data_IF_957562165421
#
_entry.id   IF_957562165421
#
_cell.length_a   1.000
_cell.length_b   1.000
_cell.length_c   1.000
_cell.angle_alpha   90.00
_cell.angle_beta   90.00
_cell.angle_gamma   90.00
#
_symmetry.space_group_name_H-M   'P 1'
#
loop_
_entity.id
_entity.type
_entity.pdbx_description
1 polymer ?
#
# COMPACT_ATOMS: atom_id res chain seq x y z
N UNK A 1 -8.35 39.32 48.75
CA UNK A 1 -9.19 39.34 48.01
C UNK A 1 -8.64 38.52 46.78
N UNK A 2 -7.38 37.80 47.25
CA UNK A 2 -6.47 37.02 46.61
C UNK A 2 -6.44 35.40 46.61
N UNK A 3 -6.69 34.83 47.50
CA UNK A 3 -7.47 33.71 47.58
C UNK A 3 -8.26 32.70 46.53
N UNK A 4 -9.27 33.84 46.14
CA UNK A 4 -10.24 33.07 45.21
C UNK A 4 -10.00 33.13 43.85
N UNK A 5 -9.25 34.09 43.58
CA UNK A 5 -8.74 34.23 42.09
C UNK A 5 -7.47 32.99 41.83
N UNK A 6 -6.68 32.68 42.99
CA UNK A 6 -5.66 31.88 42.38
C UNK A 6 -6.60 30.56 42.30
N UNK A 7 -7.39 30.03 43.32
CA UNK A 7 -8.25 28.62 43.11
C UNK A 7 -8.67 28.54 41.49
N UNK A 8 -9.16 29.42 41.18
CA UNK A 8 -10.17 28.94 39.79
C UNK A 8 -9.33 29.33 38.81
N UNK A 9 -8.00 29.92 39.05
CA UNK A 9 -6.72 30.11 37.66
C UNK A 9 -6.46 28.20 37.90
N UNK A 10 -6.69 27.43 39.24
CA UNK A 10 -5.30 26.10 39.54
C UNK A 10 -6.58 25.37 38.88
N UNK A 11 -7.96 25.29 38.80
CA UNK A 11 -9.01 24.60 38.40
C UNK A 11 -9.09 24.71 37.08
N UNK A 12 -8.73 25.78 36.65
CA UNK A 12 -8.81 26.04 34.93
C UNK A 12 -7.52 25.39 34.21
N UNK A 13 -6.63 25.51 35.18
CA UNK A 13 -4.97 24.51 34.85
C UNK A 13 -4.79 22.94 34.62
N UNK A 14 -5.34 22.31 35.93
CA UNK A 14 -6.04 20.96 36.17
C UNK A 14 -6.91 20.33 35.03
N UNK A 15 -8.05 21.32 34.72
CA UNK A 15 -9.26 21.05 33.78
C UNK A 15 -8.44 21.10 32.02
N UNK A 16 -7.57 21.68 31.68
CA UNK A 16 -7.04 22.27 30.47
C UNK A 16 -6.12 21.24 30.27
N UNK A 17 -5.30 20.86 31.38
CA UNK A 17 -4.35 19.77 31.58
C UNK A 17 -5.52 18.25 31.26
N UNK A 18 -6.42 17.86 31.79
CA UNK A 18 -7.20 16.78 31.69
C UNK A 18 -7.96 16.67 30.41
N UNK A 19 -8.39 17.87 29.56
CA UNK A 19 -8.90 17.78 28.27
C UNK A 19 -7.90 17.65 27.10
N UNK A 20 -6.49 17.92 27.45
CA UNK A 20 -5.53 17.62 26.62
C UNK A 20 -4.95 16.53 26.65
N UNK A 21 -4.88 15.76 27.91
CA UNK A 21 -4.66 14.26 28.11
C UNK A 21 -5.26 13.47 27.51
N UNK A 22 -6.77 13.82 27.70
CA UNK A 22 -8.24 13.21 27.28
C UNK A 22 -7.73 13.11 25.75
N UNK A 23 -7.60 14.53 25.21
CA UNK A 23 -7.76 14.50 23.47
C UNK A 23 -6.50 14.19 23.28
N UNK A 24 -5.34 13.84 23.56
CA UNK A 24 -4.00 12.74 23.58
C UNK A 24 -4.11 11.42 23.31
N UNK A 25 -4.43 10.73 24.27
CA UNK A 25 -5.54 9.26 24.69
C UNK A 25 -6.60 9.57 23.60
N UNK A 26 -7.40 9.90 23.38
CA UNK A 26 -8.23 9.75 21.91
C UNK A 26 -7.75 9.30 20.68
N UNK A 27 -6.95 10.84 20.78
CA UNK A 27 -6.00 10.95 19.32
C UNK A 27 -5.26 9.48 19.43
N UNK A 28 -4.09 9.18 20.11
CA UNK A 28 -3.56 8.27 20.11
C UNK A 28 -4.22 6.58 20.56
N UNK A 29 -5.54 6.52 20.82
CA UNK A 29 -6.55 5.40 20.80
C UNK A 29 -7.21 5.67 19.06
N UNK A 30 -7.26 6.32 18.68
CA UNK A 30 -7.96 6.78 16.86
C UNK A 30 -7.03 6.54 16.18
N UNK A 31 -5.41 6.56 16.56
CA UNK A 31 -3.95 5.76 15.59
C UNK A 31 -4.04 4.52 15.99
N UNK A 32 -4.30 4.34 17.31
CA UNK A 32 -4.09 2.74 17.45
C UNK A 32 -5.07 2.04 16.78
N UNK A 33 -5.84 2.60 16.62
CA UNK A 33 -7.24 1.83 16.42
C UNK A 33 -7.60 1.95 14.80
N UNK A 34 -6.54 2.43 14.03
CA UNK A 34 -6.19 2.41 12.58
C UNK A 34 -5.66 0.91 12.77
N UNK A 35 -4.43 0.43 13.47
CA UNK A 35 -3.69 -0.97 13.30
C UNK A 35 -4.11 -2.12 14.04
N UNK A 36 -5.22 -1.50 15.24
CA UNK A 36 -6.07 -2.29 15.79
C UNK A 36 -7.32 -3.20 15.11
N UNK A 37 -7.70 -2.08 13.65
CA UNK A 37 -8.91 -3.10 13.12
C UNK A 37 -7.95 -3.96 12.09
N UNK A 38 -6.27 -4.16 12.18
CA UNK A 38 -5.75 -5.16 11.14
C UNK A 38 -5.74 -6.27 11.93
N UNK A 39 -6.47 -6.62 13.35
CA UNK A 39 -7.21 -7.97 13.81
C UNK A 39 -8.52 -8.22 13.85
N UNK A 40 -9.00 -7.48 13.05
CA UNK A 40 -10.49 -7.64 12.62
C UNK A 40 -10.42 -8.87 11.23
N UNK A 41 -10.65 -9.87 12.06
CA UNK A 41 -10.68 -11.07 10.32
C UNK A 41 -11.99 -10.08 9.50
N UNK A 42 -11.19 -10.21 8.41
CA UNK A 42 -12.13 -9.91 7.22
C UNK A 42 -12.60 -11.29 7.00
N UNK A 43 -13.70 -11.33 7.27
CA UNK A 43 -14.89 -12.50 7.21
C UNK A 43 -15.09 -12.28 5.38
N UNK A 44 -15.95 -13.22 4.78
CA UNK A 44 -16.35 -12.49 3.54
C UNK A 44 -17.94 -12.23 3.74
N UNK A 45 -18.58 -12.45 5.01
CA UNK A 45 -19.82 -12.04 5.58
C UNK A 45 -19.88 -10.26 6.09
N UNK A 46 -18.28 -9.84 5.96
CA UNK A 46 -18.08 -8.67 6.82
C UNK A 46 -18.43 -7.68 5.58
N UNK A 47 -17.31 -8.45 4.37
CA UNK A 47 -17.44 -7.94 2.94
C UNK A 47 -18.89 -7.30 2.42
N UNK A 48 -20.07 -8.08 2.81
CA UNK A 48 -21.41 -7.89 2.45
C UNK A 48 -22.02 -7.00 3.19
N UNK A 49 -21.62 -6.52 4.50
CA UNK A 49 -22.22 -5.92 5.07
C UNK A 49 -21.78 -4.22 5.01
N UNK A 50 -23.00 -4.00 4.24
CA UNK A 50 -23.39 -2.27 4.37
C UNK A 50 -22.77 -1.45 3.90
N UNK A 51 -21.43 -0.97 2.65
CA UNK A 51 -21.32 -0.25 1.55
C UNK A 51 -21.35 -0.82 0.19
N UNK A 52 -21.93 0.16 -0.49
CA UNK A 52 -22.30 -0.17 -1.50
C UNK A 52 -20.79 0.40 -2.73
N UNK A 53 -19.70 1.17 -1.96
CA UNK A 53 -18.50 1.26 -2.09
C UNK A 53 -17.79 0.10 -2.46
N UNK A 54 -16.85 0.05 -3.99
CA UNK A 54 -15.71 -0.38 -4.76
C UNK A 54 -14.72 -0.65 -3.29
N UNK A 55 -14.00 -1.63 -3.64
CA UNK A 55 -12.88 -1.61 -2.43
C UNK A 55 -11.63 -1.46 -2.76
N UNK A 56 -10.79 -1.00 -2.34
CA UNK A 56 -9.06 -0.42 -1.80
C UNK A 56 -8.67 -1.92 -1.06
N UNK A 57 -7.77 -2.92 -2.22
CA UNK A 57 -7.41 -4.27 -1.71
C UNK A 57 -6.40 -3.59 -1.20
N UNK A 58 -5.20 -3.51 -0.24
CA UNK A 58 -4.16 -3.49 0.58
C UNK A 58 -3.34 -4.99 0.81
N UNK A 59 -2.40 -5.49 0.21
CA UNK A 59 -2.07 -6.98 0.93
C UNK A 59 -0.51 -6.51 1.56
N UNK A 60 -0.18 -6.61 3.04
CA UNK A 60 0.79 -6.68 3.91
C UNK A 60 1.47 -8.11 4.08
N UNK A 61 2.83 -7.94 3.38
CA UNK A 61 3.22 -9.30 3.66
C UNK A 61 3.92 -9.17 5.20
N UNK A 62 3.77 -10.20 6.02
CA UNK A 62 4.33 -10.24 7.42
C UNK A 62 5.85 -10.77 7.59
N UNK A 63 5.99 -11.24 6.54
CA UNK A 63 7.74 -11.16 6.67
C UNK A 63 8.15 -10.05 6.53
N UNK A 64 7.76 -8.89 5.81
CA UNK A 64 8.01 -7.53 5.41
C UNK A 64 7.60 -6.78 6.45
N UNK A 65 7.02 -6.87 7.13
CA UNK A 65 6.34 -5.84 7.80
C UNK A 65 6.85 -6.10 9.36
N UNK A 66 7.57 -7.43 9.83
CA UNK A 66 7.96 -8.04 11.31
C UNK A 66 9.36 -8.54 10.64
N UNK A 67 10.05 -8.21 10.03
CA UNK A 67 11.44 -8.53 9.30
C UNK A 67 12.27 -7.86 10.48
N UNK A 68 12.87 -9.06 11.09
CA UNK A 68 14.09 -8.43 12.52
C UNK A 68 14.95 -8.14 11.60
N UNK A 69 15.29 -6.60 11.88
CA UNK A 69 16.53 -6.07 11.60
C UNK A 69 17.99 -6.87 12.67
N UNK A 70 18.61 -7.61 12.18
CA UNK A 70 19.45 -8.30 12.64
C UNK A 70 20.69 -7.55 13.23
N UNK A 71 21.20 -6.32 13.11
CA UNK A 71 22.41 -5.14 12.91
C UNK A 71 21.79 -5.00 14.39
N UNK A 72 20.34 -5.06 15.06
CA UNK A 72 20.23 -4.17 16.54
C UNK A 72 20.08 -5.59 17.29
N UNK A 73 20.69 -5.79 17.92
CA UNK A 73 20.64 -7.11 19.12
C UNK A 73 19.50 -6.48 20.00
N UNK A 74 19.34 -5.17 20.62
CA UNK A 74 18.27 -4.54 21.38
C UNK A 74 16.85 -4.53 21.10
N UNK A 75 16.79 -4.76 19.57
CA UNK A 75 15.18 -4.84 19.23
C UNK A 75 14.68 -6.47 19.53
N UNK A 76 15.10 -7.03 19.85
CA UNK A 76 14.81 -8.64 19.63
C UNK A 76 13.49 -8.43 20.48
N UNK A 77 12.78 -7.36 21.04
CA UNK A 77 11.15 -7.07 21.63
C UNK A 77 10.65 -6.80 20.74
N UNK A 78 10.72 -5.99 19.66
CA UNK A 78 10.11 -5.07 19.07
C UNK A 78 9.84 -5.89 18.12
N UNK A 79 8.30 -6.47 17.58
CA UNK A 79 7.54 -7.17 16.66
C UNK A 79 7.30 -5.85 15.44
N UNK A 80 7.54 -5.00 15.58
CA UNK A 80 7.34 -3.36 15.33
C UNK A 80 8.08 -2.68 14.32
N UNK A 81 8.82 -3.15 13.69
CA UNK A 81 9.99 -2.28 12.66
C UNK A 81 9.66 -1.23 12.24
N UNK A 82 8.38 -1.59 11.14
CA UNK A 82 8.55 -0.67 10.15
C UNK A 82 7.04 0.28 10.18
N UNK A 83 6.04 -0.21 10.78
CA UNK A 83 4.80 0.31 10.65
C UNK A 83 4.60 1.99 10.98
N UNK A 84 5.56 2.72 10.86
CA UNK A 84 5.34 4.40 10.86
C UNK A 84 5.03 5.08 9.63
N UNK A 85 6.29 4.58 8.71
CA UNK A 85 6.38 4.74 7.17
C UNK A 85 5.38 4.33 6.55
N UNK A 86 4.97 2.99 6.53
CA UNK A 86 3.78 2.18 5.94
C UNK A 86 2.53 3.29 6.35
N UNK A 87 2.36 3.19 7.70
CA UNK A 87 1.17 3.69 8.14
C UNK A 87 1.00 5.42 7.58
N UNK A 88 1.90 6.04 7.90
CA UNK A 88 1.63 7.78 6.86
C UNK A 88 1.40 7.05 5.32
N UNK A 89 1.91 5.90 4.37
CA UNK A 89 1.04 5.82 3.68
C UNK A 89 0.17 5.66 3.60
N UNK A 90 -0.29 4.50 4.49
CA UNK A 90 -2.14 4.35 4.36
C UNK A 90 -3.14 5.31 4.85
N UNK A 91 -2.37 5.97 5.34
CA UNK A 91 -3.43 7.67 6.19
C UNK A 91 -3.72 8.40 4.45
N UNK A 92 -2.19 8.61 4.23
CA UNK A 92 -2.45 9.08 2.30
C UNK A 92 -3.40 8.64 1.28
N UNK A 93 -3.46 6.97 1.56
CA UNK A 93 -4.84 6.07 0.49
C UNK A 93 -5.89 6.52 1.10
N UNK A 94 -5.80 6.45 2.75
CA UNK A 94 -7.44 6.60 3.07
C UNK A 94 -7.95 7.59 2.64
N UNK A 95 -6.77 8.73 3.27
CA UNK A 95 -7.38 9.94 3.18
C UNK A 95 -8.13 10.70 1.59
N UNK A 96 -7.11 9.67 0.68
CA UNK A 96 -7.24 10.48 -0.79
C UNK A 96 -8.95 9.72 -1.60
N UNK A 97 -9.40 8.61 -0.71
CA UNK A 97 -10.33 7.62 -1.47
C UNK A 97 -11.22 7.46 -0.78
N UNK A 98 -11.35 7.74 0.69
CA UNK A 98 -12.31 6.76 2.04
C UNK A 98 -13.96 7.23 1.13
N UNK A 99 -13.85 8.61 0.48
CA UNK A 99 -15.41 9.28 0.00
C UNK A 99 -15.70 8.37 -1.25
N UNK A 100 -14.93 7.43 -1.51
CA UNK A 100 -15.43 6.75 -2.62
C UNK A 100 -15.10 5.17 -2.42
N UNK A 101 -14.36 4.69 -2.04
CA UNK A 101 -13.60 3.61 -1.97
C UNK A 101 -13.57 3.11 -0.40
N UNK A 102 -13.97 1.66 0.37
CA UNK A 102 -13.78 1.45 0.83
C UNK A 102 -12.18 0.61 1.03
N UNK A 103 -11.20 0.96 1.79
CA UNK A 103 -10.21 0.35 2.00
C UNK A 103 -9.82 -0.79 3.21
N UNK A 104 -9.00 -2.12 2.44
CA UNK A 104 -9.67 -3.16 3.19
C UNK A 104 -7.99 -3.58 3.11
N UNK A 105 -7.56 -4.22 4.70
CA UNK A 105 -6.33 -4.90 4.59
C UNK A 105 -6.27 -5.92 4.80
N UNK A 106 -5.12 -6.69 3.44
CA UNK A 106 -4.87 -8.20 3.85
C UNK A 106 -3.80 -8.43 4.85
N UNK A 107 -3.68 -9.04 5.72
CA UNK A 107 -2.44 -9.10 6.58
C UNK A 107 -2.16 -10.85 6.54
N UNK A 108 -1.00 -10.90 5.91
CA UNK A 108 -0.22 -12.13 4.95
C UNK A 108 -0.96 -13.08 4.68
N UNK A 109 -0.42 -14.19 4.89
CA UNK A 109 -0.88 -15.01 4.39
C UNK A 109 -2.38 -15.77 5.38
N UNK A 110 -2.59 -15.86 6.38
CA UNK A 110 -3.65 -15.68 6.80
C UNK A 110 -4.64 -15.05 6.80
N UNK A 111 -4.71 -13.67 6.21
CA UNK A 111 -5.64 -12.64 5.99
C UNK A 111 -6.07 -13.52 4.09
N UNK A 112 -5.34 -13.94 3.61
CA UNK A 112 -5.60 -14.67 2.33
C UNK A 112 -6.47 -15.25 2.60
N UNK A 113 -6.04 -16.76 3.67
CA UNK A 113 -6.59 -17.57 3.85
C UNK A 113 -8.15 -17.16 4.51
N UNK A 114 -8.29 -16.19 5.30
CA UNK A 114 -9.63 -15.97 6.02
C UNK A 114 -10.87 -15.58 4.69
N UNK A 115 -10.07 -14.96 3.77
CA UNK A 115 -10.85 -14.45 2.40
C UNK A 115 -11.17 -15.16 1.22
N UNK A 116 -10.10 -16.15 1.30
CA UNK A 116 -10.42 -16.89 0.30
C UNK A 116 -10.06 -18.34 0.34
N UNK A 117 -10.56 -19.15 1.60
CA UNK A 117 -10.97 -20.33 2.41
C UNK A 117 -9.03 -21.02 2.11
N UNK A 118 -8.73 -21.71 3.35
CA UNK A 118 -7.74 -22.41 3.07
C UNK A 118 -7.14 -23.50 1.94
N UNK A 119 -8.34 -24.13 1.82
CA UNK A 119 -7.99 -25.09 0.44
C UNK A 119 -7.73 -24.42 -0.81
N UNK A 120 -8.40 -22.88 -0.66
CA UNK A 120 -7.97 -22.32 -1.96
C UNK A 120 -6.35 -21.99 -2.38
N UNK A 121 -5.92 -22.31 -1.22
CA UNK A 121 -4.21 -21.82 -1.03
C UNK A 121 -3.94 -22.65 -2.03
N UNK A 122 -2.80 -22.23 -2.85
CA UNK A 122 -1.71 -22.78 -3.36
C UNK A 122 -0.83 -23.69 -2.58
N UNK A 123 -0.34 -24.94 -2.80
CA UNK A 123 0.77 -25.47 -1.83
C UNK A 123 2.00 -25.12 -1.35
N UNK A 124 2.63 -24.21 -2.07
CA UNK A 124 3.71 -23.27 -1.93
C UNK A 124 2.93 -22.54 -0.69
N UNK A 125 1.91 -21.74 -0.33
CA UNK A 125 1.64 -21.11 0.97
C UNK A 125 0.67 -21.76 1.66
N UNK A 126 0.71 -22.81 1.86
CA UNK A 126 0.08 -23.95 2.81
C UNK A 126 1.16 -23.86 3.68
N UNK A 127 2.08 -24.09 3.61
CA UNK A 127 3.60 -24.19 4.12
C UNK A 127 3.90 -23.48 5.68
N UNK A 128 4.22 -24.20 6.82
CA UNK A 128 3.81 -23.24 8.25
C UNK A 128 5.27 -22.23 7.71
N UNK A 129 4.93 -21.08 8.27
CA UNK A 129 5.98 -19.91 7.54
C UNK A 129 6.26 -19.93 5.82
N UNK A 130 5.41 -19.99 5.23
CA UNK A 130 5.59 -19.80 3.75
C UNK A 130 6.10 -18.30 3.43
N UNK A 131 7.17 -17.95 3.18
CA UNK A 131 7.51 -16.64 2.30
C UNK A 131 6.61 -16.32 1.48
N UNK A 132 6.26 -15.20 1.33
CA UNK A 132 5.54 -15.03 -0.05
C UNK A 132 6.46 -13.94 -0.85
N UNK A 133 7.06 -15.04 -2.04
CA UNK A 133 7.17 -14.70 -3.16
C UNK A 133 6.91 -14.12 -4.32
N UNK A 134 7.46 -13.39 -5.81
CA UNK A 134 7.01 -12.63 -6.41
C UNK A 134 5.84 -13.70 -7.13
N UNK A 135 6.21 -14.53 -7.34
CA UNK A 135 4.68 -15.52 -7.65
C UNK A 135 3.72 -15.89 -7.25
N UNK A 136 3.90 -15.94 -5.39
CA UNK A 136 2.83 -15.95 -4.54
C UNK A 136 1.59 -14.57 -4.98
N UNK A 137 2.43 -13.69 -4.58
CA UNK A 137 2.18 -12.13 -4.44
C UNK A 137 1.32 -12.42 -5.45
N UNK A 138 1.69 -12.44 -7.15
CA UNK A 138 1.18 -12.40 -8.04
C UNK A 138 -0.09 -12.85 -8.21
N UNK A 139 -0.13 -14.71 -7.29
CA UNK A 139 -1.52 -15.60 -7.23
C UNK A 139 -2.39 -14.79 -6.64
N UNK A 140 -2.37 -13.89 -5.23
CA UNK A 140 -2.95 -13.67 -4.21
C UNK A 140 -3.48 -12.14 -4.55
N UNK A 141 -3.05 -11.05 -5.44
CA UNK A 141 -3.70 -10.50 -6.13
C UNK A 141 -4.54 -10.55 -7.69
N UNK A 142 -4.20 -11.68 -8.34
CA UNK A 142 -5.04 -12.46 -9.07
C UNK A 142 -6.56 -13.09 -8.80
N UNK A 143 -6.13 -14.01 -7.29
CA UNK A 143 -7.17 -14.33 -6.68
C UNK A 143 -8.16 -13.48 -6.02
N UNK A 144 -7.41 -12.80 -5.15
CA UNK A 144 -8.18 -11.53 -5.04
C UNK A 144 -9.68 -10.84 -5.64
N UNK A 145 -8.69 -10.35 -6.66
CA UNK A 145 -9.59 -9.68 -8.40
C UNK A 145 -10.07 -10.57 -8.75
N UNK A 146 -9.96 -11.98 -8.76
CA UNK A 146 -11.01 -12.72 -9.25
C UNK A 146 -12.05 -12.95 -8.77
N UNK A 147 -12.37 -13.43 -7.09
CA UNK A 147 -13.38 -13.68 -6.42
C UNK A 147 -13.99 -11.90 -5.93
N UNK A 148 -13.36 -10.98 -5.88
CA UNK A 148 -14.19 -9.75 -5.16
C UNK A 148 -14.28 -8.79 -6.45
N UNK A 149 -13.29 -8.46 -7.45
CA UNK A 149 -12.93 -7.44 -8.03
C UNK A 149 -12.62 -6.37 -7.14
N UNK A 150 -12.50 -5.24 -7.80
CA UNK A 150 -11.89 -4.21 -6.82
C UNK A 150 -11.07 -4.17 -7.62
N UNK A 151 -9.87 -2.17 -6.53
CA UNK A 151 -8.98 -1.80 -6.92
C UNK A 151 -7.44 -2.85 -5.91
N UNK A 152 -6.71 -3.53 -6.23
CA UNK A 152 -5.18 -4.18 -5.88
C UNK A 152 -4.33 -2.41 -5.66
N UNK A 153 -4.10 -2.26 -4.83
CA UNK A 153 -2.88 -1.23 -4.33
C UNK A 153 -1.80 -1.38 -3.53
N UNK A 154 -0.79 -1.59 -3.97
CA UNK A 154 0.62 -1.90 -3.15
C UNK A 154 0.25 -0.89 -2.24
N UNK A 155 0.61 -1.18 -0.74
CA UNK A 155 0.95 -0.46 0.10
C UNK A 155 2.20 0.55 0.57
N UNK A 156 3.21 -0.08 -0.71
CA UNK A 156 3.97 0.92 -0.81
C UNK A 156 4.39 2.41 -1.58
N UNK A 157 2.77 2.67 -1.49
CA UNK A 157 2.43 3.85 -2.40
C UNK A 157 2.00 5.10 -1.41
N UNK A 158 2.24 6.27 -2.29
CA UNK A 158 1.79 7.79 -1.78
C UNK A 158 0.93 8.29 -2.97
N UNK A 159 -0.43 8.19 -1.84
CA UNK A 159 -1.58 8.73 -2.49
C UNK A 159 -1.31 9.84 -2.86
N UNK A 160 -1.51 10.76 -3.80
CA UNK A 160 -1.28 12.56 -4.25
C UNK A 160 -3.39 13.16 -4.67
N UNK A 161 -4.01 12.04 -4.67
CA UNK A 161 -5.38 12.22 -5.14
C UNK A 161 -6.14 10.78 -5.27
N UNK A 162 -6.94 10.77 -5.31
CA UNK A 162 -8.14 9.86 -5.44
C UNK A 162 -7.88 9.36 -6.79
N UNK A 163 -8.42 8.06 -6.92
CA UNK A 163 -8.79 7.35 -8.32
C UNK A 163 -9.90 7.42 -8.77
N UNK A 164 -10.84 8.37 -8.38
CA UNK A 164 -11.88 9.28 -9.09
C UNK A 164 -12.44 7.97 -9.32
N UNK A 165 -13.40 8.14 -10.36
CA UNK A 165 -14.70 7.02 -11.08
C UNK A 165 -13.97 5.99 -11.58
N UNK A 166 -13.90 4.46 -11.86
CA UNK A 166 -13.35 3.42 -12.29
C UNK A 166 -14.35 2.91 -13.36
N UNK A 167 -14.02 3.01 -14.66
CA UNK A 167 -14.92 1.94 -15.59
C UNK A 167 -15.47 1.30 -14.94
N UNK A 168 -16.98 0.49 -14.90
CA UNK A 168 -17.39 -0.22 -14.55
C UNK A 168 -16.90 -1.41 -15.32
N UNK A 169 -17.22 -1.49 -16.52
CA UNK A 169 -17.03 -2.60 -17.74
C UNK A 169 -15.19 -2.62 -18.15
N UNK A 170 -14.14 -2.10 -17.72
CA UNK A 170 -12.85 -2.53 -17.84
C UNK A 170 -11.80 -2.76 -16.75
N UNK A 171 -11.25 -3.69 -17.15
CA UNK A 171 -9.87 -3.88 -16.63
C UNK A 171 -8.75 -2.70 -16.77
N UNK A 172 -8.64 -1.73 -15.43
CA UNK A 172 -7.43 -0.93 -15.64
C UNK A 172 -6.23 -1.34 -14.99
N UNK A 173 -5.29 -1.31 -15.63
CA UNK A 173 -4.15 -1.19 -15.09
C UNK A 173 -3.30 0.25 -15.07
N UNK A 174 -2.74 0.12 -13.79
CA UNK A 174 -1.84 1.67 -14.01
C UNK A 174 -0.30 1.59 -13.76
N UNK A 175 0.52 2.47 -14.17
CA UNK A 175 1.72 2.48 -14.63
C UNK A 175 2.52 1.99 -15.43
N UNK A 176 3.66 2.01 -15.55
CA UNK A 176 4.19 1.74 -17.20
C UNK A 176 5.78 1.16 -16.35
N UNK A 177 6.16 0.07 -16.18
CA UNK A 177 7.65 -0.52 -16.48
C UNK A 177 7.95 -0.61 -17.95
N UNK A 178 9.43 -0.03 -17.71
CA UNK A 178 10.33 -0.42 -19.00
C UNK A 178 10.57 -1.58 -18.78
N UNK A 179 10.42 -2.45 -20.19
CA UNK A 179 10.43 -4.00 -20.05
C UNK A 179 11.27 -4.26 -21.37
N UNK A 180 13.21 -4.18 -21.27
CA UNK A 180 13.63 -4.24 -22.72
C UNK A 180 13.26 -4.82 -23.70
N UNK A 181 12.67 -6.29 -23.26
CA UNK A 181 12.48 -7.40 -23.85
C UNK A 181 11.22 -7.22 -24.45
N UNK A 182 10.26 -6.07 -24.65
CA UNK A 182 8.27 -6.11 -25.10
C UNK A 182 8.86 -4.62 -25.50
N UNK A 183 8.52 -4.64 -26.77
CA UNK A 183 8.21 -3.73 -27.79
C UNK A 183 6.56 -2.97 -27.19
N UNK A 184 5.87 -3.15 -26.32
CA UNK A 184 4.50 -2.92 -26.27
C UNK A 184 4.44 -2.21 -24.14
N UNK A 185 4.11 -1.63 -23.83
CA UNK A 185 4.10 -0.95 -22.43
C UNK A 185 3.49 -2.13 -21.61
N UNK A 186 4.15 -2.92 -20.30
CA UNK A 186 3.54 -3.35 -19.56
C UNK A 186 3.57 -2.60 -18.30
N UNK A 187 2.33 -2.78 -17.53
CA UNK A 187 2.01 -2.30 -16.09
C UNK A 187 3.14 -2.34 -15.23
N UNK A 188 2.99 -1.67 -14.17
CA UNK A 188 3.98 -1.90 -13.17
C UNK A 188 3.32 -3.04 -11.68
N UNK A 189 1.88 -3.21 -12.08
CA UNK A 189 1.30 -3.91 -11.23
C UNK A 189 0.65 -3.78 -9.73
N UNK A 190 1.21 -1.55 -9.63
CA UNK A 190 1.01 -1.86 -8.02
C UNK A 190 -0.20 -1.22 -7.91
N UNK A 191 -1.11 -0.81 -9.09
CA UNK A 191 -2.46 -0.85 -8.70
C UNK A 191 -3.52 -1.38 -10.20
N UNK A 192 -3.86 -2.54 -9.74
CA UNK A 192 -4.87 -2.61 -10.79
C UNK A 192 -6.70 -2.76 -10.63
N UNK A 193 -7.15 -2.35 -11.43
CA UNK A 193 -8.50 -2.47 -11.50
C UNK A 193 -9.24 -3.35 -11.76
N UNK A 194 -10.38 -3.95 -11.38
CA UNK A 194 -11.13 -5.22 -11.54
C UNK A 194 -12.92 -4.79 -11.35
N UNK A 195 -13.67 -4.33 -12.24
CA UNK A 195 -14.91 -3.72 -12.38
C UNK A 195 -15.85 -4.48 -11.40
N UNK A 196 -15.58 -5.71 -11.54
CA UNK A 196 -16.47 -7.07 -11.05
C UNK A 196 -15.70 -8.37 -10.92
N UNK A 197 -16.39 -8.70 -9.37
CA UNK A 197 -16.07 -10.12 -8.98
C UNK A 197 -16.05 -11.12 -10.05
N UNK A 198 -15.65 -12.08 -10.07
CA UNK A 198 -15.78 -13.15 -11.17
C UNK A 198 -15.66 -13.11 -12.45
N UNK A 199 -14.14 -12.08 -12.63
CA UNK A 199 -14.04 -11.33 -14.46
C UNK A 199 -13.42 -12.33 -14.89
N UNK A 200 -14.09 -12.91 -15.97
CA UNK A 200 -13.58 -13.81 -16.62
C UNK A 200 -11.97 -13.88 -17.44
N UNK A 201 -11.03 -12.82 -17.63
CA UNK A 201 -9.76 -12.70 -17.60
C UNK A 201 -9.03 -13.02 -16.35
N UNK A 202 -9.71 -12.38 -15.35
CA UNK A 202 -9.33 -13.16 -13.63
C UNK A 202 -8.71 -13.95 -13.56
N UNK A 203 -10.11 -14.20 -13.53
CA UNK A 203 -10.28 -15.92 -13.22
C UNK A 203 -9.35 -16.92 -13.86
N UNK A 204 -9.23 -17.03 -15.33
CA UNK A 204 -8.30 -17.48 -16.32
C UNK A 204 -6.50 -16.88 -15.97
N UNK A 205 -6.27 -15.76 -15.51
CA UNK A 205 -5.36 -15.47 -14.68
C UNK A 205 -4.75 -16.06 -13.84
N UNK A 206 -5.64 -16.17 -12.65
CA UNK A 206 -5.49 -16.67 -11.48
C UNK A 206 -4.91 -18.49 -11.64
N UNK A 207 -6.04 -19.25 -12.44
CA UNK A 207 -5.63 -20.40 -12.82
C UNK A 207 -4.04 -20.52 -13.63
N UNK A 208 -3.74 -19.80 -14.54
CA UNK A 208 -2.44 -19.67 -14.88
C UNK A 208 -1.16 -19.41 -14.08
N UNK A 209 -1.34 -18.73 -12.83
CA UNK A 209 -0.52 -18.28 -12.11
C UNK A 209 -0.21 -19.66 -11.25
N UNK A 210 -1.63 -20.14 -10.75
CA UNK A 210 -2.05 -21.33 -9.55
C UNK A 210 -1.48 -22.44 -10.35
N UNK A 211 -1.46 -23.03 -11.78
CA UNK A 211 -0.52 -23.85 -12.31
C UNK A 211 1.24 -24.17 -12.04
N UNK A 212 1.22 -22.57 -12.40
CA UNK A 212 2.31 -22.01 -12.33
C UNK A 212 2.99 -22.56 -11.06
N UNK A 213 2.78 -22.49 -9.73
CA UNK A 213 2.75 -22.25 -8.76
C UNK A 213 3.47 -23.56 -8.28
N UNK A 214 2.42 -24.63 -8.84
CA UNK A 214 1.74 -26.15 -8.31
C UNK A 214 3.04 -27.41 -9.05
N UNK A 215 3.07 -26.86 -10.49
CA UNK A 215 4.14 -27.08 -11.22
C UNK A 215 5.49 -27.11 -10.82
N UNK A 216 6.01 -25.75 -10.61
CA UNK A 216 7.25 -25.50 -9.50
C UNK A 216 7.37 -26.65 -8.79
N UNK A 217 6.56 -27.01 -7.77
CA UNK A 217 6.68 -27.67 -6.95
C UNK A 217 6.78 -29.67 -6.76
N UNK A 218 6.37 -29.51 -8.19
CA UNK A 218 6.76 -30.48 -9.31
C UNK A 218 8.30 -30.90 -9.42
N UNK A 219 9.00 -29.83 -9.80
CA UNK A 219 10.31 -29.77 -10.10
C UNK A 219 10.00 -29.44 -11.74
N UNK A 220 8.62 -29.28 -12.24
CA UNK A 220 9.24 -28.42 -13.98
C UNK A 220 8.85 -26.86 -13.72
N UNK A 221 10.05 -26.16 -14.51
CA UNK A 221 9.61 -25.15 -14.62
C UNK A 221 8.87 -24.56 -15.78
N UNK A 222 8.06 -24.17 -15.46
CA UNK A 222 7.51 -23.30 -16.11
C UNK A 222 7.71 -22.26 -16.03
N UNK A 223 7.99 -21.47 -17.31
CA UNK A 223 8.23 -20.01 -17.50
C UNK A 223 7.51 -19.02 -17.90
N UNK A 224 7.63 -17.83 -16.93
CA UNK A 224 6.07 -17.49 -16.94
C UNK A 224 6.11 -16.21 -16.01
N UNK A 225 6.12 -14.41 -15.91
CA UNK A 225 5.70 -13.69 -15.02
C UNK A 225 4.51 -13.31 -14.98
N UNK A 226 3.82 -12.05 -14.11
CA UNK A 226 2.87 -11.22 -14.67
C UNK A 226 2.93 -10.21 -15.89
N UNK A 227 4.35 -9.47 -16.13
CA UNK A 227 4.54 -9.25 -17.67
C UNK A 227 4.08 -10.07 -18.84
N UNK A 228 4.89 -11.19 -18.81
CA UNK A 228 4.52 -12.43 -19.78
C UNK A 228 2.79 -12.78 -19.60
N UNK A 229 2.53 -12.59 -18.84
CA UNK A 229 0.94 -12.80 -18.73
C UNK A 229 0.08 -11.78 -19.11
N UNK A 230 0.68 -10.41 -19.32
CA UNK A 230 -0.08 -9.23 -19.54
C UNK A 230 -0.01 -9.14 -20.88
N UNK A 231 1.15 -9.44 -21.63
CA UNK A 231 1.39 -9.59 -22.83
C UNK A 231 0.16 -10.63 -23.39
N UNK A 232 0.57 -11.89 -22.80
CA UNK A 232 -0.30 -12.77 -23.84
C UNK A 232 -1.91 -12.56 -23.57
N UNK A 233 -2.57 -12.44 -22.50
CA UNK A 233 -3.85 -12.08 -22.09
C UNK A 233 -4.49 -10.55 -21.95
N UNK A 234 -3.96 -9.42 -21.83
CA UNK A 234 -4.65 -8.56 -21.46
C UNK A 234 -4.28 -7.68 -22.78
N UNK A 235 -2.85 -7.42 -23.42
CA UNK A 235 -2.96 -6.59 -23.92
C UNK A 235 -3.14 -6.21 -24.97
N UNK A 236 -3.90 -5.37 -25.99
CA UNK A 236 -4.57 -5.08 -27.21
C UNK A 236 -6.12 -5.60 -26.79
N UNK A 237 -6.56 -6.09 -25.78
CA UNK A 237 -7.71 -6.09 -25.27
C UNK A 237 -8.70 -5.37 -24.85
N UNK A 238 -10.12 -5.48 -25.88
CA UNK A 238 -10.88 -4.07 -26.17
C UNK A 238 -11.97 -3.46 -24.44
N UNK A 239 -11.68 -4.77 -23.49
CA UNK A 239 -11.82 -4.45 -22.66
C UNK A 239 -10.67 -3.89 -21.23
N UNK A 240 -9.75 -4.20 -22.22
CA UNK A 240 -8.20 -3.85 -20.87
C UNK A 240 -7.74 -2.15 -20.90
N UNK A 241 -7.35 -1.65 -20.52
CA UNK A 241 -6.57 -0.16 -20.47
C UNK A 241 -5.70 0.03 -19.50
N UNK A 242 -4.01 0.29 -20.29
CA UNK A 242 -3.35 0.69 -19.44
C UNK A 242 -3.01 2.21 -19.44
N UNK A 243 -2.97 2.64 -17.98
CA UNK A 243 -3.53 3.71 -17.64
C UNK A 243 -2.25 4.41 -17.54
N UNK A 244 -1.25 5.66 -17.71
CA UNK A 244 -0.23 5.92 -17.59
C UNK A 244 -0.04 6.98 -16.89
N UNK A 245 -1.07 7.52 -16.06
CA UNK A 245 -1.36 8.91 -15.89
C UNK A 245 -0.49 8.99 -14.25
N UNK A 246 -0.47 7.40 -13.64
CA UNK A 246 -0.27 7.33 -12.20
C UNK A 246 1.34 7.14 -11.83
N UNK A 247 2.15 6.88 -12.80
CA UNK A 247 3.19 7.05 -12.62
C UNK A 247 4.25 8.59 -12.48
N UNK A 248 4.47 8.54 -11.10
CA UNK A 248 5.52 9.89 -10.97
C UNK A 248 6.76 9.87 -11.72
N UNK A 249 6.89 10.84 -11.95
CA UNK A 249 8.06 11.48 -12.32
C UNK A 249 9.35 10.48 -12.57
N UNK A 250 10.27 11.44 -13.36
CA UNK A 250 11.31 10.99 -13.39
C UNK A 250 12.42 12.35 -13.27
N UNK A 251 13.61 12.01 -12.14
CA UNK A 251 14.35 12.54 -11.89
C UNK A 251 14.97 13.99 -12.93
N UNK A 252 14.78 15.23 -13.02
CA UNK A 252 15.13 15.97 -14.00
C UNK A 252 16.24 15.92 -14.34
N UNK A 253 17.13 15.66 -13.52
CA UNK A 253 18.71 15.59 -14.29
C UNK A 253 18.88 14.20 -14.92
N UNK A 254 18.88 13.76 -14.38
CA UNK A 254 18.89 11.85 -15.24
C UNK A 254 18.00 11.49 -16.37
N UNK A 255 16.92 11.56 -15.82
CA UNK A 255 15.73 11.71 -16.22
C UNK A 255 15.43 9.75 -16.56
N UNK A 256 15.78 9.30 -15.47
CA UNK A 256 15.55 7.85 -14.90
C UNK A 256 14.46 8.04 -14.01
N UNK A 257 13.84 7.21 -14.10
CA UNK A 257 12.83 6.74 -12.69
C UNK A 257 13.31 7.09 -11.01
N UNK A 258 12.74 7.43 -10.02
CA UNK A 258 12.88 7.95 -9.15
C UNK A 258 13.33 6.74 -8.05
N UNK A 259 15.05 7.36 -7.56
CA UNK A 259 15.18 5.97 -7.26
C UNK A 259 14.79 6.48 -5.38
N UNK A 260 15.41 5.97 -4.51
CA UNK A 260 15.26 6.09 -2.98
C UNK A 260 16.50 7.22 -2.80
N UNK A 261 17.26 7.47 -3.49
CA UNK A 261 18.00 9.18 -3.12
C UNK A 261 17.21 10.16 -3.74
N UNK A 262 16.86 9.79 -4.81
CA UNK A 262 16.09 11.21 -5.15
C UNK A 262 14.23 11.59 -4.33
N UNK A 263 13.65 10.35 -3.33
CA UNK A 263 12.72 10.19 -2.41
C UNK A 263 13.17 10.48 -1.08
N UNK A 264 14.19 10.39 -0.85
CA UNK A 264 14.75 10.84 0.51
C UNK A 264 15.79 11.73 0.85
N UNK A 265 16.03 12.38 -0.65
CA UNK A 265 17.00 13.61 -0.72
C UNK A 265 16.53 14.77 0.56
N UNK A 266 17.34 15.63 0.63
CA UNK A 266 17.05 17.04 1.35
C UNK A 266 16.63 17.91 0.73
N UNK A 267 15.17 18.26 0.87
CA UNK A 267 14.43 19.21 0.40
C UNK A 267 15.42 20.48 0.52
N UNK A 268 16.03 21.13 -0.63
CA UNK A 268 16.59 22.24 -0.53
C UNK A 268 16.14 23.22 -1.80
N UNK A 269 15.77 24.70 -1.43
CA UNK A 269 15.22 25.48 -2.25
C UNK A 269 14.02 25.54 -2.86
N UNK A 270 13.04 24.48 -2.24
CA UNK A 270 11.50 24.80 -2.54
C UNK A 270 11.20 24.02 -3.66
N UNK A 271 11.99 23.98 -4.36
CA UNK A 271 12.13 22.45 -5.76
C UNK A 271 12.18 20.60 -5.28
N UNK A 272 11.38 20.17 -6.50
CA UNK A 272 11.56 18.99 -6.02
C UNK A 272 11.98 18.69 -7.03
N UNK A 273 13.21 17.82 -7.17
CA UNK A 273 14.35 17.07 -7.59
C UNK A 273 13.60 16.14 -9.03
N UNK A 274 12.45 15.99 -9.32
CA UNK A 274 11.79 15.55 -10.34
C UNK A 274 10.07 16.26 -10.33
N UNK A 275 9.60 15.63 -11.45
CA UNK A 275 8.35 16.19 -11.66
C UNK A 275 7.63 14.94 -11.37
N UNK A 276 6.35 15.66 -10.85
CA UNK A 276 5.01 15.23 -10.43
C UNK A 276 3.89 15.91 -11.90
N UNK A 277 3.67 14.73 -12.31
CA UNK A 277 2.55 14.89 -13.35
C UNK A 277 1.18 15.72 -12.92
N UNK A 278 0.60 16.70 -13.75
CA UNK A 278 -0.17 16.69 -12.55
C UNK A 278 -1.72 16.18 -12.53
N UNK A 279 -1.75 15.16 -13.33
CA UNK A 279 -2.86 13.50 -13.08
C UNK A 279 -2.59 12.71 -12.62
N UNK A 280 -1.28 12.68 -12.44
CA UNK A 280 -0.43 11.43 -10.72
C UNK A 280 -1.26 11.60 -9.73
N UNK A 281 -1.89 10.24 -9.49
CA UNK A 281 -2.92 9.39 -8.96
C UNK A 281 -1.69 9.28 -7.50
N UNK A 282 -0.80 8.71 -7.50
CA UNK A 282 0.41 8.04 -6.61
C UNK A 282 1.54 7.92 -6.92
N UNK A 283 1.97 8.04 -6.36
CA UNK A 283 4.32 7.60 -5.64
C UNK A 283 4.07 6.59 -5.46
N UNK A 284 5.32 6.07 -6.05
CA UNK A 284 5.63 4.86 -5.66
C UNK A 284 6.71 5.00 -4.75
N UNK A 285 7.16 4.15 -3.54
CA UNK A 285 8.35 4.31 -2.79
C UNK A 285 8.83 2.91 -3.19
N UNK A 286 9.46 2.47 -3.62
CA UNK A 286 10.61 1.23 -3.56
C UNK A 286 10.71 0.65 -2.28
N UNK A 287 9.77 0.46 -1.89
CA UNK A 287 9.78 -0.35 -0.15
C UNK A 287 10.63 -1.32 -0.06
N UNK A 288 10.71 -2.70 -0.91
CA UNK A 288 11.32 -3.48 -0.96
C UNK A 288 13.18 -3.11 -0.67
N UNK A 289 13.29 -2.16 -2.17
CA UNK A 289 14.67 -1.56 -2.19
C UNK A 289 15.16 -0.51 -0.46
N UNK A 290 14.27 -0.17 0.35
CA UNK A 290 14.32 0.42 1.11
C UNK A 290 14.92 -0.51 2.71
N UNK A 291 14.04 -2.04 2.12
CA UNK A 291 14.56 -2.67 3.29
C UNK A 291 16.03 -3.31 3.45
N UNK A 292 16.49 -3.56 2.14
CA UNK A 292 17.32 -4.30 1.45
C UNK A 292 18.71 -3.29 1.18
N UNK A 293 18.44 -1.78 1.72
CA UNK A 293 19.66 -0.99 1.59
C UNK A 293 19.59 -0.21 3.29
N UNK A 294 20.85 -0.58 3.44
CA UNK A 294 21.03 -0.35 4.96
C UNK A 294 21.43 1.30 5.07
N UNK A 295 21.32 2.56 4.28
CA UNK A 295 22.02 3.62 4.21
C UNK A 295 20.67 4.69 4.83
N UNK A 296 19.60 3.59 4.47
CA UNK A 296 17.92 4.17 4.63
C UNK A 296 17.57 3.94 5.95
N UNK A 297 18.52 2.64 6.24
CA UNK A 297 17.77 1.68 7.55
C UNK A 297 16.88 3.12 8.92
N UNK A 298 17.49 4.42 9.04
CA UNK A 298 17.07 5.05 9.37
C UNK A 298 15.97 5.38 9.43
N UNK A 299 15.25 5.53 8.20
CA UNK A 299 13.75 5.91 7.73
C UNK A 299 13.09 4.94 8.00
N UNK A 300 13.39 3.62 8.42
CA UNK A 300 12.25 2.63 8.96
C UNK A 300 12.45 2.99 10.35
N UNK A 301 13.25 3.16 10.86
CA UNK A 301 12.91 3.48 12.52
C UNK A 301 12.35 4.90 12.78
N UNK A 302 12.28 5.99 11.93
CA UNK A 302 11.62 6.67 12.29
C UNK A 302 10.14 7.03 12.61
N UNK A 303 9.63 7.62 13.68
CA UNK A 303 8.49 7.85 13.66
C UNK A 303 8.02 8.57 13.17
N UNK A 304 6.23 8.34 13.00
CA UNK A 304 5.21 9.16 11.75
C UNK A 304 5.60 10.58 12.05
N UNK A 305 5.83 11.14 12.85
CA UNK A 305 6.12 12.69 13.40
C UNK A 305 8.02 13.22 12.69
N UNK A 306 8.69 12.54 13.17
CA UNK A 306 10.29 12.76 12.51
C UNK A 306 10.22 12.38 11.04
N UNK A 307 9.46 11.47 10.62
CA UNK A 307 9.42 11.55 8.77
C UNK A 307 8.38 13.02 8.78
N UNK A 308 7.51 12.95 9.09
CA UNK A 308 6.88 14.40 8.49
C UNK A 308 7.49 15.69 8.94
N UNK A 309 7.98 15.83 10.30
CA UNK A 309 8.98 16.72 9.97
C UNK A 309 10.25 17.30 8.88
N UNK A 310 10.45 16.13 8.87
CA UNK A 310 11.84 16.06 8.70
C UNK A 310 12.25 17.04 6.98
N UNK A 311 13.11 17.61 6.95
CA UNK A 311 13.35 18.50 5.62
C UNK A 311 13.74 17.24 4.42
N UNK A 312 13.09 15.94 4.00
CA UNK A 312 12.96 15.43 2.83
C UNK A 312 12.09 15.70 1.89
N UNK A 313 12.42 15.55 0.87
CA UNK A 313 11.30 15.25 -0.09
C UNK A 313 10.33 14.74 -0.15
N UNK A 314 10.33 13.34 0.48
CA UNK A 314 9.27 12.39 0.68
C UNK A 314 8.13 13.11 1.67
N UNK A 315 9.01 13.92 2.76
CA UNK A 315 8.41 14.55 4.07
C UNK A 315 7.22 15.32 3.36
N UNK A 316 7.64 16.25 2.55
CA UNK A 316 6.86 18.04 1.87
C UNK A 316 5.93 16.81 1.02
N UNK A 317 5.96 15.96 0.33
CA UNK A 317 4.77 15.56 -0.63
C UNK A 317 3.89 14.11 0.68
N UNK A 318 4.22 14.08 1.62
CA UNK A 318 3.76 13.21 2.68
C UNK A 318 2.53 14.57 3.32
N UNK A 319 3.14 15.38 3.64
CA UNK A 319 2.76 16.61 4.40
C UNK A 319 1.56 17.28 3.48
N UNK A 320 1.54 17.78 2.06
CA UNK A 320 0.84 17.75 0.96
C UNK A 320 -0.61 16.65 1.01
N UNK A 321 -0.26 15.55 0.41
CA UNK A 321 -1.03 14.75 0.32
C UNK A 321 -1.94 14.57 1.67
N UNK A 322 -1.53 14.43 2.86
CA UNK A 322 -2.03 14.36 4.48
C UNK A 322 -2.46 16.17 4.22
N UNK A 323 -2.41 16.53 4.02
CA UNK A 323 -2.91 18.12 4.03
C UNK A 323 -4.06 19.04 3.21
N UNK A 324 -3.68 18.41 1.82
CA UNK A 324 -4.84 18.25 0.82
C UNK A 324 -6.21 18.43 1.46
N UNK A 325 -7.18 19.14 1.16
CA UNK A 325 -8.32 19.12 1.53
C UNK A 325 -8.88 18.50 0.18
N UNK A 326 -9.66 17.39 0.65
CA UNK A 326 -10.51 16.69 -0.04
C UNK A 326 -10.93 17.76 -1.05
N UNK A 327 -10.40 18.07 -2.40
CA UNK A 327 -11.08 18.49 -3.41
C UNK A 327 -12.44 17.93 -3.82
N UNK A 328 -13.68 18.30 -2.99
CA UNK A 328 -14.70 18.30 -3.78
C UNK A 328 -14.83 18.69 -5.00
#
# INVERSE_FOLDING_TARGET
>A
MDRHVRMKTEHLIVLGFGIAVVAVAAFMEARAGVFKKHGVEITPESLKIGSNYPVIWLFYDDSEVNSRDWADFGARSSRVIHLPILNTFYETIVKANGDKYRVEVIGGVTGVAALLGEDALPSSLKRHGASVGVAEHDWIRSAILAKYGGLWLSPSVVCLKGFGDLPADKIVAFGEDEVPMYTSACPGFRALWVPTASHPRMVEWERVIRNRLENQLGGLQIRGDAKSDWMNMFAGQSDVVLSKKEELGRNKKTQKKLQLEDIFATWMNGSLPFEIPGDAVYMVVPYKDLLDRRQFGWILKSSEEELLESDLVISSILRKALLAKAVN
#
